data_IF_867927171564
#
_entry.id   IF_867927171564
#
_cell.length_a   1.000
_cell.length_b   1.000
_cell.length_c   1.000
_cell.angle_alpha   90.00
_cell.angle_beta   90.00
_cell.angle_gamma   90.00
#
_symmetry.space_group_name_H-M   'P 1'
#
loop_
_entity.id
_entity.type
_entity.pdbx_description
1 polymer ?
#
# COMPACT_ATOMS: atom_id res chain seq x y z
N UNK A 1 -4.08 16.50 -4.49
CA UNK A 1 -5.75 16.59 -4.50
C UNK A 1 -6.73 16.90 -2.91
N UNK A 2 -7.87 17.50 -2.85
CA UNK A 2 -7.66 17.87 -1.42
C UNK A 2 -9.38 17.08 -1.18
N UNK A 3 -9.53 16.35 0.39
CA UNK A 3 -10.73 15.62 0.62
C UNK A 3 -11.05 16.44 1.92
N UNK A 4 -11.67 17.28 2.52
CA UNK A 4 -12.26 17.65 3.66
C UNK A 4 -10.91 17.84 3.99
N UNK A 5 -10.35 17.81 5.13
CA UNK A 5 -9.22 18.46 5.71
C UNK A 5 -8.09 17.51 5.40
N UNK A 6 -7.66 16.33 4.57
CA UNK A 6 -6.91 15.56 4.07
C UNK A 6 -6.64 16.35 2.87
N UNK A 7 -5.25 16.32 2.76
CA UNK A 7 -4.44 16.68 1.20
C UNK A 7 -3.64 14.94 0.59
N UNK A 8 -4.16 14.91 -0.37
CA UNK A 8 -4.03 13.50 -0.51
C UNK A 8 -2.91 13.49 -2.07
N UNK A 9 -1.83 13.29 -1.67
CA UNK A 9 -0.71 12.96 -3.40
C UNK A 9 -0.88 11.49 -2.94
N UNK A 10 -1.26 11.27 -4.48
CA UNK A 10 -1.51 9.80 -5.31
C UNK A 10 -1.39 9.71 -6.68
N UNK A 11 0.47 9.56 -7.13
CA UNK A 11 0.57 10.06 -8.34
C UNK A 11 0.04 8.99 -9.99
N UNK A 12 -0.59 7.98 -9.30
CA UNK A 12 -1.22 7.07 -9.80
C UNK A 12 -2.74 7.29 -10.42
N UNK A 13 -3.10 8.22 -9.23
CA UNK A 13 -4.61 8.83 -9.44
C UNK A 13 -4.74 10.22 -9.83
N UNK A 14 -3.85 11.00 -9.66
CA UNK A 14 -3.85 12.23 -9.96
C UNK A 14 -2.49 12.77 -10.64
N UNK A 15 -2.88 14.08 -11.91
CA UNK A 15 -1.80 14.38 -12.40
C UNK A 15 -1.48 15.97 -11.70
N UNK A 16 -0.43 15.40 -10.22
CA UNK A 16 -0.10 16.55 -9.95
C UNK A 16 1.52 16.52 -9.11
N UNK A 17 2.22 17.60 -9.47
CA UNK A 17 3.75 17.41 -9.28
C UNK A 17 3.96 17.30 -7.84
N UNK A 18 5.37 15.99 -7.96
CA UNK A 18 5.51 15.77 -6.36
C UNK A 18 7.11 15.75 -6.32
N UNK A 19 7.28 15.58 -5.71
CA UNK A 19 9.08 15.20 -4.84
C UNK A 19 9.40 13.80 -4.31
N UNK A 20 10.56 13.46 -4.81
CA UNK A 20 10.08 11.93 -4.23
C UNK A 20 11.03 12.02 -2.98
N UNK A 21 12.11 13.01 -3.02
CA UNK A 21 12.96 12.86 -1.57
C UNK A 21 11.78 13.31 -0.06
N UNK A 22 10.40 14.26 -0.81
CA UNK A 22 9.76 14.62 -0.21
C UNK A 22 8.68 13.67 0.78
N UNK A 23 8.80 12.61 -0.59
CA UNK A 23 7.26 11.46 -0.28
C UNK A 23 8.39 11.01 0.89
N UNK A 24 9.83 10.25 0.18
CA UNK A 24 10.46 9.73 1.37
C UNK A 24 10.28 9.84 2.33
N UNK A 25 10.93 11.18 2.84
CA UNK A 25 11.14 11.36 3.98
C UNK A 25 10.08 11.72 4.75
N UNK A 26 8.78 11.61 4.21
CA UNK A 26 7.41 11.70 4.87
C UNK A 26 6.90 10.19 5.59
N UNK A 27 7.21 9.41 4.59
CA UNK A 27 7.41 8.07 4.56
C UNK A 27 7.77 7.73 5.88
N UNK A 28 9.16 7.57 5.75
CA UNK A 28 10.14 7.41 6.59
C UNK A 28 9.77 8.15 8.34
N UNK A 29 9.15 9.02 7.90
CA UNK A 29 9.10 10.33 9.52
C UNK A 29 7.26 9.58 9.67
N UNK A 30 6.84 8.85 9.26
CA UNK A 30 5.56 8.25 9.61
C UNK A 30 5.79 6.86 10.41
N UNK A 31 7.05 6.13 9.47
CA UNK A 31 7.23 4.88 10.00
C UNK A 31 8.03 5.03 11.31
N UNK A 32 8.58 6.02 11.73
CA UNK A 32 9.07 6.62 12.58
C UNK A 32 8.20 6.56 14.10
N UNK A 33 7.02 6.71 13.59
CA UNK A 33 5.72 6.99 14.59
C UNK A 33 5.09 5.53 14.65
N UNK A 34 5.50 4.58 13.75
CA UNK A 34 4.86 3.06 14.13
C UNK A 34 5.23 2.31 14.45
N UNK A 35 4.75 1.57 15.80
CA UNK A 35 5.62 0.66 16.38
C UNK A 35 5.88 -0.74 15.36
N UNK A 36 5.18 -1.24 14.40
CA UNK A 36 5.72 -2.06 13.36
C UNK A 36 6.28 -1.88 12.16
N UNK A 37 7.11 -0.19 12.36
CA UNK A 37 8.10 -0.03 11.33
C UNK A 37 9.14 0.83 11.80
N UNK A 38 9.14 1.43 13.17
CA UNK A 38 10.34 2.10 13.51
C UNK A 38 11.50 1.55 13.87
N UNK A 39 11.69 0.37 14.14
CA UNK A 39 12.76 -0.22 13.87
C UNK A 39 13.48 -1.16 13.17
N UNK A 40 12.60 -0.92 11.93
CA UNK A 40 13.61 -0.85 10.32
C UNK A 40 14.71 -0.46 10.07
N UNK A 41 15.45 -1.31 9.76
CA UNK A 41 16.89 -0.52 9.26
C UNK A 41 17.02 0.28 8.22
N UNK A 42 18.10 1.37 8.68
CA UNK A 42 18.02 2.76 8.13
C UNK A 42 18.16 2.25 6.72
N UNK A 43 19.28 1.39 6.65
CA UNK A 43 19.63 0.54 5.26
C UNK A 43 19.00 -0.02 4.20
N UNK A 44 17.59 -0.15 4.94
CA UNK A 44 16.83 -1.26 4.38
C UNK A 44 15.62 -0.18 3.75
N UNK A 45 15.93 1.11 4.05
CA UNK A 45 14.44 1.69 3.67
C UNK A 45 14.54 2.16 2.00
N UNK A 46 15.71 2.63 1.48
CA UNK A 46 15.12 2.48 0.34
C UNK A 46 15.33 1.41 -0.82
N UNK A 47 15.38 0.02 -0.36
CA UNK A 47 14.93 -1.29 -1.05
C UNK A 47 13.21 -1.47 -0.75
N UNK A 48 12.88 -0.62 0.39
CA UNK A 48 11.60 -0.99 1.08
C UNK A 48 10.88 0.05 0.59
N UNK A 49 10.55 0.98 0.24
CA UNK A 49 9.72 2.25 0.00
C UNK A 49 10.33 2.81 -1.28
N UNK A 50 11.69 3.07 -1.63
CA UNK A 50 11.56 3.67 -3.11
C UNK A 50 11.42 3.17 -4.31
N UNK A 51 11.04 1.62 -4.30
CA UNK A 51 10.38 0.47 -5.53
C UNK A 51 9.13 1.47 -5.79
N UNK A 52 7.80 1.61 -4.77
CA UNK A 52 6.64 2.23 -4.42
C UNK A 52 7.20 3.38 -5.08
N UNK A 53 7.83 4.12 -4.76
CA UNK A 53 7.68 5.72 -4.93
C UNK A 53 7.95 5.93 -6.55
N UNK A 54 8.69 5.29 -7.03
CA UNK A 54 9.39 5.44 -8.17
C UNK A 54 8.34 4.49 -9.58
N UNK A 55 7.73 3.72 -9.02
CA UNK A 55 6.31 3.05 -9.90
C UNK A 55 5.77 4.14 -9.69
N UNK A 56 5.22 5.31 -8.80
CA UNK A 56 4.02 6.06 -7.89
C UNK A 56 3.05 5.47 -7.36
N UNK A 57 3.26 3.83 -7.09
CA UNK A 57 2.30 3.06 -6.42
C UNK A 57 2.48 3.20 -5.25
N UNK A 58 2.35 4.54 -4.68
CA UNK A 58 1.76 5.42 -2.96
C UNK A 58 0.69 6.28 -3.05
N UNK A 59 -0.12 6.36 -1.90
CA UNK A 59 -0.73 7.35 -1.74
C UNK A 59 0.27 8.13 -0.16
N UNK A 60 0.20 9.64 -0.44
CA UNK A 60 0.78 9.78 1.29
C UNK A 60 -1.23 10.91 1.46
N UNK A 61 -1.21 10.87 2.85
CA UNK A 61 -2.05 12.24 2.75
C UNK A 61 -1.43 12.82 4.04
N UNK A 62 -2.16 14.04 3.77
CA UNK A 62 -1.55 14.88 4.99
C UNK A 62 -2.69 15.96 5.76
N UNK A 63 -2.45 16.77 6.72
CA UNK A 63 -3.58 17.24 7.80
C UNK A 63 -2.45 18.73 7.95
N UNK A 64 -3.15 20.13 7.30
CA UNK A 64 -2.15 20.76 7.73
C UNK A 64 -1.20 21.20 7.36
N UNK A 65 -0.01 20.32 6.33
CA UNK A 65 0.80 20.34 6.14
C UNK A 65 1.61 19.16 6.73
N UNK A 66 0.85 18.77 7.63
CA UNK A 66 1.46 17.32 8.50
C UNK A 66 1.47 16.10 7.92
N UNK A 67 2.02 15.17 7.47
CA UNK A 67 2.05 13.59 6.99
C UNK A 67 1.63 13.10 8.00
N UNK A 68 0.11 12.17 7.83
CA UNK A 68 -0.66 11.53 8.76
C UNK A 68 -1.01 10.06 8.61
N UNK A 69 -0.83 9.67 6.90
CA UNK A 69 -0.97 8.54 6.54
C UNK A 69 -0.13 8.26 5.13
N UNK A 70 0.48 6.95 5.14
CA UNK A 70 1.08 6.72 4.40
C UNK A 70 0.75 5.13 3.64
N UNK A 71 0.27 4.59 2.28
CA UNK A 71 0.17 3.66 2.03
C UNK A 71 1.05 3.13 0.37
N UNK A 72 1.76 2.15 0.33
CA UNK A 72 2.51 1.49 -0.83
C UNK A 72 1.31 0.43 -1.21
N UNK A 73 1.55 -0.06 -2.83
CA UNK A 73 0.89 -1.02 -2.98
C UNK A 73 2.47 -1.70 -4.00
N UNK A 74 1.87 -2.86 -4.59
CA UNK A 74 2.26 -3.57 -5.87
C UNK A 74 1.17 -4.23 -6.73
N UNK A 75 1.33 -4.09 -7.88
CA UNK A 75 0.65 -5.39 -9.16
C UNK A 75 1.53 -5.72 -9.46
N UNK A 76 1.52 -7.26 -9.06
CA UNK A 76 2.23 -8.59 -9.28
C UNK A 76 1.83 -9.38 -10.07
N UNK A 77 2.91 -10.23 -10.54
CA UNK A 77 2.57 -10.77 -11.78
C UNK A 77 2.56 -12.33 -10.55
N UNK A 78 1.99 -14.32 -11.55
CA UNK A 78 1.91 -14.51 -10.38
C UNK A 78 3.19 -14.95 -9.91
N UNK A 79 4.24 -15.49 -10.73
CA UNK A 79 5.83 -15.50 -9.94
C UNK A 79 5.84 -14.38 -8.89
N UNK A 80 5.78 -13.48 -9.39
CA UNK A 80 6.72 -11.84 -8.43
C UNK A 80 5.23 -12.37 -7.21
N UNK A 81 4.03 -12.47 -6.88
CA UNK A 81 3.23 -12.79 -5.94
C UNK A 81 3.73 -13.87 -4.62
N UNK A 82 4.16 -14.98 -5.66
CA UNK A 82 5.06 -16.10 -5.21
C UNK A 82 6.47 -15.81 -4.35
N UNK A 83 7.17 -14.98 -5.16
CA UNK A 83 8.48 -14.52 -4.89
C UNK A 83 7.69 -13.69 -3.09
N UNK A 84 6.69 -12.62 -3.32
CA UNK A 84 6.51 -11.66 -2.01
C UNK A 84 5.94 -13.18 -1.08
N UNK A 85 5.32 -13.68 -1.20
CA UNK A 85 4.83 -14.63 -0.18
C UNK A 85 5.46 -14.88 0.53
N UNK A 86 6.93 -15.98 -0.29
CA UNK A 86 7.96 -16.77 0.58
C UNK A 86 9.02 -16.24 0.59
N UNK A 87 9.56 -14.92 0.48
CA UNK A 87 10.59 -13.64 0.88
C UNK A 87 10.42 -12.55 1.56
N UNK A 88 11.40 -12.09 2.27
CA UNK A 88 10.88 -10.63 3.30
C UNK A 88 11.10 -9.24 1.82
N UNK A 89 9.95 -8.72 2.10
CA UNK A 89 9.99 -7.62 1.18
C UNK A 89 11.43 -6.56 0.74
N UNK A 90 12.11 -6.67 1.28
CA UNK A 90 13.30 -6.21 0.98
C UNK A 90 14.52 -7.14 0.07
N UNK A 91 13.78 -7.98 -0.17
CA UNK A 91 14.02 -9.14 -1.22
C UNK A 91 13.66 -9.01 -2.67
N UNK A 92 12.36 -8.15 -2.88
CA UNK A 92 11.79 -8.35 -4.18
C UNK A 92 12.33 -7.39 -5.00
N UNK A 93 12.42 -7.43 -6.35
CA UNK A 93 13.23 -7.20 -7.37
C UNK A 93 12.26 -5.75 -7.62
N UNK A 94 13.10 -4.58 -8.34
CA UNK A 94 12.16 -3.19 -8.63
C UNK A 94 10.92 -3.76 -9.69
N UNK A 95 11.32 -4.80 -10.56
CA UNK A 95 10.91 -4.52 -11.40
C UNK A 95 9.43 -5.49 -11.38
N UNK A 96 9.46 -6.26 -9.94
CA UNK A 96 8.66 -6.99 -9.39
C UNK A 96 7.85 -6.36 -8.96
N UNK A 97 7.40 -4.85 -9.07
CA UNK A 97 6.56 -4.40 -7.99
C UNK A 97 5.45 -3.84 -8.78
N UNK A 98 5.55 -3.90 -10.36
CA UNK A 98 4.69 -3.39 -11.28
C UNK A 98 4.64 -4.49 -12.93
N UNK A 99 4.94 -6.00 -12.08
CA UNK A 99 4.94 -6.93 -13.25
C UNK A 99 3.65 -7.77 -13.55
N UNK A 100 2.43 -7.03 -13.27
CA UNK A 100 1.26 -7.82 -13.49
C UNK A 100 -0.17 -7.23 -12.43
N UNK A 101 -0.81 -8.23 -12.34
CA UNK A 101 -2.38 -7.45 -12.21
C UNK A 101 -3.26 -7.71 -10.41
N UNK A 102 -1.75 -8.34 -10.01
CA UNK A 102 -2.18 -8.94 -8.55
C UNK A 102 -2.46 -7.59 -7.98
N UNK A 103 -2.67 -7.13 -6.97
CA UNK A 103 -2.51 -5.96 -6.51
C UNK A 103 -2.87 -6.35 -5.04
N UNK A 104 -1.81 -6.15 -4.32
CA UNK A 104 -1.47 -6.14 -2.69
C UNK A 104 -1.20 -4.57 -2.11
N UNK A 105 -1.51 -4.53 -1.04
CA UNK A 105 -1.14 -3.14 -0.32
C UNK A 105 0.18 -3.89 0.46
N UNK A 106 1.02 -3.55 0.53
CA UNK A 106 2.15 -3.68 0.87
C UNK A 106 2.69 -3.29 2.29
N UNK A 107 2.67 -1.82 2.20
CA UNK A 107 2.23 -0.51 3.28
C UNK A 107 1.48 -0.31 3.83
N UNK A 108 0.77 0.21 5.46
CA UNK A 108 -0.38 0.90 5.85
C UNK A 108 0.43 1.57 7.22
N UNK A 109 0.21 2.27 6.81
CA UNK A 109 0.94 3.63 8.10
C UNK A 109 -0.02 5.05 8.56
N UNK A 110 -0.89 4.04 9.53
CA UNK A 110 -1.18 5.38 10.25
C UNK A 110 -1.34 5.65 11.27
N UNK A 111 -0.16 6.20 11.81
CA UNK A 111 0.23 6.45 13.14
C UNK A 111 -0.54 7.04 14.35
N UNK A 112 -1.60 7.93 13.41
CA UNK A 112 -1.86 9.00 14.69
C UNK A 112 -3.60 8.54 14.46
N UNK A 113 -4.08 7.34 13.81
CA UNK A 113 -5.52 6.99 13.88
C UNK A 113 -6.08 6.78 12.90
N UNK A 114 -5.74 7.85 11.38
CA UNK A 114 -6.35 7.74 10.88
C UNK A 114 -6.81 6.53 9.71
N UNK A 115 -6.46 5.46 9.81
CA UNK A 115 -6.71 4.14 9.14
C UNK A 115 -8.50 3.82 8.88
N UNK A 116 -9.34 4.27 9.92
CA UNK A 116 -11.09 4.38 9.44
C UNK A 116 -11.29 5.57 8.68
N UNK A 117 -10.61 6.62 8.61
CA UNK A 117 -11.23 7.51 7.93
C UNK A 117 -10.57 7.64 6.31
N UNK A 118 -9.48 7.11 6.28
CA UNK A 118 -8.67 6.68 4.99
C UNK A 118 -8.47 5.66 4.59
N UNK A 119 -9.50 4.35 5.22
CA UNK A 119 -10.13 3.09 4.78
C UNK A 119 -10.97 3.74 4.04
N UNK A 120 -12.58 4.19 4.85
CA UNK A 120 -13.21 4.84 3.85
C UNK A 120 -13.34 5.50 2.81
N UNK A 121 -12.31 6.65 2.66
CA UNK A 121 -11.72 7.34 1.23
C UNK A 121 -11.65 6.64 0.20
N UNK A 122 -10.59 5.25 0.74
CA UNK A 122 -10.11 4.18 -0.72
C UNK A 122 -11.52 3.89 -0.72
N UNK A 123 -12.02 3.04 0.04
CA UNK A 123 -13.18 2.29 -0.34
C UNK A 123 -14.28 2.50 -1.13
N UNK A 124 -14.88 3.63 -0.27
CA UNK A 124 -15.70 4.57 -1.10
C UNK A 124 -15.06 5.59 -2.54
N UNK A 125 -14.07 5.70 -3.10
CA UNK A 125 -14.11 6.64 -3.58
C UNK A 125 -12.94 6.51 -4.76
N UNK A 126 -11.45 6.51 -4.04
CA UNK A 126 -9.82 6.07 -4.73
C UNK A 126 -10.25 5.22 -5.60
N UNK A 127 -10.16 4.04 -4.32
CA UNK A 127 -10.67 2.85 -5.03
C UNK A 127 -11.44 1.95 -5.17
N UNK A 128 -12.81 2.87 -5.43
CA UNK A 128 -14.40 2.44 -5.70
C UNK A 128 -14.20 1.34 -6.49
N UNK A 129 -13.76 1.36 -7.35
CA UNK A 129 -13.19 0.13 -8.60
C UNK A 129 -12.48 -0.72 -8.72
N UNK A 130 -11.54 -0.74 -7.46
CA UNK A 130 -10.28 -1.68 -7.32
C UNK A 130 -10.59 -3.13 -6.18
N UNK A 131 -9.68 -4.00 -6.12
CA UNK A 131 -10.08 -4.98 -5.02
C UNK A 131 -8.68 -5.40 -5.31
N UNK A 132 -7.89 -6.32 -4.24
CA UNK A 132 -7.14 -6.71 -3.54
C UNK A 132 -6.82 -7.52 -2.46
N UNK A 133 -5.45 -8.11 -2.27
CA UNK A 133 -5.11 -8.60 -1.06
C UNK A 133 -4.34 -7.75 -0.56
N UNK A 134 -3.93 -7.95 1.05
CA UNK A 134 -2.68 -7.79 1.98
C UNK A 134 -2.29 -9.12 2.79
N UNK A 135 -1.47 -8.36 3.82
CA UNK A 135 -0.65 -9.53 4.72
C UNK A 135 -1.48 -8.45 6.01
N UNK A 136 -2.61 -9.29 6.79
CA UNK A 136 -2.78 -9.27 8.45
C UNK A 136 -1.86 -8.81 9.25
N UNK A 137 -1.79 -7.95 9.96
CA UNK A 137 -1.18 -6.81 10.69
C UNK A 137 -0.83 -8.21 11.94
N UNK A 138 -1.29 -9.38 11.84
CA UNK A 138 -0.64 -10.32 12.97
C UNK A 138 0.01 -11.42 12.35
N UNK A 139 0.76 -11.35 11.51
CA UNK A 139 1.54 -12.18 10.82
C UNK A 139 2.40 -12.78 11.59
N UNK A 140 3.28 -12.25 12.84
CA UNK A 140 4.29 -12.54 13.48
C UNK A 140 3.56 -13.14 15.14
N UNK A 141 2.44 -12.78 15.72
CA UNK A 141 1.75 -13.48 16.27
C UNK A 141 0.94 -14.89 16.09
N UNK A 142 0.35 -15.06 15.14
CA UNK A 142 -0.71 -16.00 14.48
C UNK A 142 -0.29 -16.27 13.51
N UNK A 143 1.12 -16.52 12.68
CA UNK A 143 1.14 -16.63 11.15
C UNK A 143 0.62 -15.86 10.19
N UNK A 144 1.28 -15.92 9.04
CA UNK A 144 0.79 -15.09 7.98
C UNK A 144 -0.45 -15.28 7.71
N UNK A 145 -1.57 -14.17 7.50
CA UNK A 145 -2.89 -14.42 7.14
C UNK A 145 -3.15 -13.28 5.85
N UNK A 146 -3.58 -13.82 5.06
CA UNK A 146 -4.44 -13.34 3.89
C UNK A 146 -5.25 -12.87 3.77
N UNK A 147 -5.73 -11.75 3.72
CA UNK A 147 -7.21 -11.14 3.25
C UNK A 147 -6.87 -10.35 1.93
N UNK A 148 -8.46 -10.30 1.57
CA UNK A 148 -8.65 -9.71 0.38
C UNK A 148 -9.63 -8.65 1.01
N UNK A 149 -9.77 -7.04 0.05
CA UNK A 149 -10.69 -6.41 0.01
C UNK A 149 -11.01 -6.31 -1.63
N UNK A 150 -12.39 -5.26 -1.50
CA UNK A 150 -13.08 -4.63 -2.44
C UNK A 150 -13.09 -3.02 -2.24
N UNK A 151 -13.16 -2.29 -3.68
CA UNK A 151 -14.21 -1.10 -3.23
C UNK A 151 -15.74 -1.34 -3.29
N UNK A 152 -16.11 -0.10 -3.10
CA UNK A 152 -18.05 -0.69 -2.92
C UNK A 152 -18.66 -0.72 -3.96
N UNK A 153 -17.79 -0.18 -5.62
CA UNK A 153 -18.04 -0.29 -6.74
C UNK A 153 -18.00 -1.72 -7.49
N UNK A 154 -17.04 -2.59 -6.23
CA UNK A 154 -16.93 -3.97 -7.12
C UNK A 154 -18.57 -4.94 -6.34
N UNK A 155 -18.83 -5.17 -7.61
CA UNK A 155 -19.45 -6.46 -6.78
C UNK A 155 -19.13 -7.95 -6.32
N UNK A 156 -19.49 -8.00 -5.30
CA UNK A 156 -18.92 -9.23 -4.06
C UNK A 156 -18.69 -10.79 -5.22
N UNK A 157 -19.88 -11.28 -6.23
CA UNK A 157 -19.52 -11.79 -7.38
C UNK A 157 -18.69 -12.20 -8.25
N UNK A 158 -18.08 -10.89 -8.71
CA UNK A 158 -16.95 -10.76 -9.30
C UNK A 158 -15.72 -10.67 -8.71
N UNK A 159 -15.48 -9.75 -7.80
CA UNK A 159 -14.46 -10.49 -6.74
C UNK A 159 -13.98 -11.91 -6.69
N UNK A 160 -15.12 -12.54 -5.98
CA UNK A 160 -14.88 -13.64 -5.75
C UNK A 160 -14.26 -14.26 -7.08
N UNK A 161 -14.77 -14.34 -8.14
CA UNK A 161 -14.73 -14.91 -9.35
C UNK A 161 -13.33 -14.63 -9.99
N UNK A 162 -12.07 -13.52 -9.50
CA UNK A 162 -11.54 -12.92 -9.91
C UNK A 162 -10.48 -13.71 -9.25
N UNK A 163 -10.62 -14.07 -7.39
CA UNK A 163 -9.92 -14.76 -6.51
C UNK A 163 -9.62 -15.90 -7.38
N UNK A 164 -10.89 -16.72 -7.67
CA UNK A 164 -10.98 -18.14 -7.86
C UNK A 164 -9.98 -18.15 -9.32
N UNK A 165 -9.87 -17.39 -10.27
CA UNK A 165 -9.17 -17.32 -10.89
C UNK A 165 -7.52 -17.44 -11.13
N UNK A 166 -7.23 -16.24 -9.92
CA UNK A 166 -5.97 -15.95 -9.82
C UNK A 166 -6.28 -16.87 -7.70
N UNK A 167 -5.36 -18.11 -7.78
CA UNK A 167 -5.44 -18.54 -6.38
C UNK A 167 -4.07 -18.13 -5.96
N UNK A 168 -4.32 -18.13 -5.36
CA UNK A 168 -2.87 -18.17 -4.13
C UNK A 168 -1.95 -19.32 -4.45
N UNK A 169 -0.23 -19.27 -4.31
CA UNK A 169 0.42 -20.32 -4.43
C UNK A 169 0.51 -21.35 -3.29
#
# INVERSE_FOLDING_TARGET
MRFGSLEILAPQLFDEPWNEASVLGSAVWLWMHSAAHRDAPLHSLSALLLPAIKQRQFMLASEQGRPVFYMAWMNLSAEAEQRYLHNPPVCMPEADWNSGERLWISDWVAPFGHTRQLSKLLHSRLWAQRFGRHLGHRGDERGLSIKTWQGIGVLPAEARAWFATHPLP
#
